data_IF_025643398400
#
_entry.id   IF_025643398400
#
_cell.length_a   1.000
_cell.length_b   1.000
_cell.length_c   1.000
_cell.angle_alpha   90.00
_cell.angle_beta   90.00
_cell.angle_gamma   90.00
#
_symmetry.space_group_name_H-M   'P 1'
#
loop_
_entity.id
_entity.type
_entity.pdbx_description
1 polymer ?
#
# COMPACT_ATOMS: atom_id res chain seq x y z
N UNK A 1 9.99 -42.68 9.55
CA UNK A 1 11.48 -42.11 9.33
C UNK A 1 11.05 -40.62 9.91
N UNK A 2 12.22 -40.43 11.02
CA UNK A 2 12.01 -39.00 11.47
C UNK A 2 13.46 -38.60 11.79
N UNK A 3 13.38 -36.89 11.97
CA UNK A 3 14.75 -36.70 12.62
C UNK A 3 14.87 -36.17 13.80
N UNK A 4 15.82 -36.87 14.93
CA UNK A 4 16.04 -36.23 16.01
C UNK A 4 17.13 -35.40 16.37
N UNK A 5 16.63 -34.30 17.32
CA UNK A 5 17.89 -33.01 17.53
C UNK A 5 18.67 -33.47 18.44
N UNK A 6 20.02 -33.57 18.07
CA UNK A 6 21.20 -33.81 18.74
C UNK A 6 20.83 -32.43 20.59
N UNK A 7 20.76 -33.12 21.23
CA UNK A 7 20.98 -31.84 22.18
C UNK A 7 22.25 -30.97 22.22
N UNK A 8 22.46 -30.11 22.49
CA UNK A 8 23.26 -29.06 22.41
C UNK A 8 24.53 -29.22 23.61
N UNK A 9 25.10 -29.29 24.00
CA UNK A 9 26.06 -29.30 24.43
C UNK A 9 27.19 -30.27 25.24
N UNK A 10 26.86 -31.52 24.68
CA UNK A 10 27.63 -32.23 25.06
C UNK A 10 28.46 -33.77 24.43
N UNK A 11 28.67 -33.17 22.86
CA UNK A 11 28.93 -34.41 21.81
C UNK A 11 29.91 -33.88 21.48
N UNK A 12 30.98 -32.96 21.02
CA UNK A 12 31.78 -32.59 20.57
C UNK A 12 33.02 -32.92 20.74
N UNK A 13 33.11 -34.20 21.36
CA UNK A 13 34.42 -34.83 21.72
C UNK A 13 34.97 -36.30 21.78
N UNK A 14 33.64 -36.98 21.82
CA UNK A 14 33.57 -38.22 21.79
C UNK A 14 32.33 -39.62 20.76
N UNK A 15 31.61 -38.78 20.16
CA UNK A 15 30.54 -39.00 18.81
C UNK A 15 31.23 -38.61 17.69
N UNK A 16 32.48 -38.11 17.57
CA UNK A 16 33.36 -37.93 15.54
C UNK A 16 33.32 -39.12 15.12
N UNK A 17 33.66 -40.22 15.90
CA UNK A 17 34.31 -41.31 15.47
C UNK A 17 32.98 -42.51 15.61
N UNK A 18 31.62 -42.30 15.33
CA UNK A 18 30.59 -42.98 15.53
C UNK A 18 29.61 -43.36 14.66
N UNK A 19 29.71 -41.71 14.16
CA UNK A 19 28.51 -41.56 12.89
C UNK A 19 28.99 -42.25 11.74
N UNK A 20 28.20 -43.11 11.15
CA UNK A 20 28.03 -43.89 9.69
C UNK A 20 28.33 -42.63 8.23
N UNK A 21 27.19 -42.04 8.47
CA UNK A 21 27.66 -41.06 7.20
C UNK A 21 27.13 -39.56 7.73
N UNK A 22 28.14 -38.44 7.55
CA UNK A 22 27.18 -36.97 7.52
C UNK A 22 27.16 -36.30 6.38
N UNK A 23 25.79 -35.28 6.68
CA UNK A 23 25.17 -35.00 5.32
C UNK A 23 25.34 -33.42 5.33
N UNK A 24 26.15 -32.51 4.90
CA UNK A 24 25.96 -31.22 5.01
C UNK A 24 25.94 -30.87 3.84
N UNK A 25 25.81 -29.16 3.89
CA UNK A 25 25.64 -27.83 2.17
C UNK A 25 26.97 -26.92 3.64
N UNK A 26 27.58 -26.49 2.35
CA UNK A 26 28.70 -25.35 2.54
C UNK A 26 27.19 -24.48 2.63
N UNK A 27 28.04 -23.00 2.68
CA UNK A 27 27.34 -21.73 2.66
C UNK A 27 26.88 -21.80 1.11
N UNK A 28 25.41 -21.56 1.04
CA UNK A 28 24.94 -21.17 -0.13
C UNK A 28 24.96 -19.87 -0.98
N UNK A 29 26.00 -19.65 -1.85
CA UNK A 29 25.64 -18.19 -2.63
C UNK A 29 24.55 -17.66 -2.91
N UNK A 30 24.27 -16.54 -2.89
CA UNK A 30 22.86 -15.90 -3.95
C UNK A 30 22.56 -16.24 -4.88
N UNK A 31 23.45 -17.04 -5.95
CA UNK A 31 23.18 -17.53 -7.42
C UNK A 31 22.70 -19.30 -7.05
N UNK A 32 22.75 -19.85 -6.20
CA UNK A 32 21.82 -21.21 -5.71
C UNK A 32 21.18 -21.10 -5.11
N UNK A 33 19.94 -22.31 -5.75
CA UNK A 33 18.64 -21.84 -4.57
C UNK A 33 18.40 -23.54 -4.34
N UNK A 34 19.10 -24.43 -5.11
CA UNK A 34 18.88 -25.66 -4.45
C UNK A 34 19.96 -26.58 -5.04
N UNK A 35 20.26 -27.68 -4.15
CA UNK A 35 21.81 -28.44 -4.00
C UNK A 35 21.78 -29.42 -3.49
N UNK A 36 22.00 -30.83 -4.15
CA UNK A 36 22.40 -31.80 -3.44
C UNK A 36 23.49 -31.70 -2.62
N UNK A 37 23.19 -32.15 -1.11
CA UNK A 37 24.05 -32.36 -0.20
C UNK A 37 24.82 -33.13 -0.86
N UNK A 38 26.56 -32.67 0.34
CA UNK A 38 27.26 -33.23 0.17
C UNK A 38 27.57 -34.71 1.42
N UNK A 39 28.40 -35.55 1.06
CA UNK A 39 28.03 -36.99 1.98
C UNK A 39 29.79 -36.71 2.52
N UNK A 40 29.96 -36.99 3.67
CA UNK A 40 31.06 -37.34 4.46
C UNK A 40 30.71 -38.66 5.00
N UNK A 41 31.71 -39.25 4.57
CA UNK A 41 32.10 -40.97 5.26
C UNK A 41 32.81 -41.32 6.03
N UNK A 42 32.84 -41.91 7.05
CA UNK A 42 33.45 -42.14 8.53
C UNK A 42 33.82 -43.60 8.22
N UNK A 43 34.61 -44.36 7.98
CA UNK A 43 35.04 -45.78 7.79
C UNK A 43 34.07 -46.56 7.40
N UNK A 44 32.99 -46.75 6.59
CA UNK A 44 31.59 -47.22 6.57
C UNK A 44 31.80 -48.53 5.25
N UNK A 45 31.30 -49.18 5.03
CA UNK A 45 30.87 -50.26 4.41
C UNK A 45 30.35 -49.69 3.20
N UNK A 46 29.48 -48.31 3.27
CA UNK A 46 28.68 -47.98 2.25
C UNK A 46 29.29 -46.91 1.25
N UNK A 47 30.95 -46.63 1.45
CA UNK A 47 31.54 -45.83 0.84
C UNK A 47 31.26 -45.73 -0.73
N UNK A 48 30.43 -45.95 -1.35
CA UNK A 48 29.94 -46.17 -2.93
C UNK A 48 29.28 -45.91 -3.58
N UNK A 49 27.72 -45.93 -2.13
CA UNK A 49 26.37 -45.80 -2.78
C UNK A 49 26.00 -43.95 -2.42
N UNK A 50 25.87 -43.36 -3.58
CA UNK A 50 25.50 -41.40 -3.08
C UNK A 50 24.26 -41.63 -2.58
N UNK A 51 23.16 -42.87 -2.74
CA UNK A 51 22.00 -42.39 -2.41
C UNK A 51 21.16 -43.07 -1.50
N UNK A 52 22.11 -43.51 -0.40
CA UNK A 52 21.50 -44.33 0.56
C UNK A 52 21.63 -43.13 2.18
N UNK A 53 20.79 -43.33 2.63
CA UNK A 53 21.21 -42.58 4.38
C UNK A 53 21.52 -43.79 5.55
N UNK A 54 22.27 -44.05 5.99
CA UNK A 54 22.28 -44.91 6.89
C UNK A 54 21.79 -44.66 8.14
N UNK A 55 21.09 -45.33 9.14
CA UNK A 55 20.26 -45.26 10.19
C UNK A 55 21.49 -44.97 11.15
N UNK A 56 21.57 -43.87 11.77
CA UNK A 56 22.18 -43.00 12.83
C UNK A 56 23.50 -42.28 11.97
N UNK A 57 22.86 -41.58 10.92
CA UNK A 57 23.71 -40.87 9.81
C UNK A 57 23.43 -39.07 10.33
N UNK A 58 23.97 -38.77 10.62
CA UNK A 58 23.77 -36.83 11.17
C UNK A 58 23.26 -35.86 9.69
N UNK A 59 22.36 -35.14 9.86
CA UNK A 59 22.26 -34.33 8.58
C UNK A 59 22.60 -32.93 9.31
N UNK A 60 23.61 -32.02 9.05
CA UNK A 60 23.76 -30.60 9.82
C UNK A 60 22.77 -29.76 8.70
N UNK A 61 21.97 -28.95 9.12
CA UNK A 61 21.24 -27.92 8.76
C UNK A 61 21.99 -26.68 9.24
N UNK A 62 22.74 -25.54 8.10
CA UNK A 62 23.22 -24.46 8.48
C UNK A 62 21.57 -23.13 8.29
N UNK A 63 22.05 -22.04 9.22
CA UNK A 63 21.42 -20.64 8.89
C UNK A 63 21.09 -20.59 7.43
N UNK A 64 19.60 -20.37 7.44
CA UNK A 64 19.51 -19.78 5.98
C UNK A 64 19.72 -21.01 4.78
N UNK A 65 19.51 -22.41 5.88
CA UNK A 65 19.25 -23.32 4.62
C UNK A 65 17.88 -24.16 5.01
N UNK A 66 17.18 -24.66 4.08
CA UNK A 66 16.50 -25.88 4.77
C UNK A 66 16.77 -27.16 4.00
N UNK A 67 16.58 -28.33 4.56
CA UNK A 67 16.75 -29.32 4.32
C UNK A 67 16.02 -30.03 3.88
N UNK A 68 16.00 -30.87 3.00
CA UNK A 68 15.12 -31.92 2.14
C UNK A 68 15.46 -33.40 2.19
N UNK A 69 15.06 -34.54 3.17
CA UNK A 69 14.91 -35.91 2.60
C UNK A 69 13.76 -36.02 1.31
N UNK A 70 14.47 -37.01 0.42
CA UNK A 70 13.55 -37.03 -0.65
C UNK A 70 14.01 -39.02 -0.86
N UNK A 71 13.19 -39.50 -0.54
CA UNK A 71 13.31 -41.32 -0.55
C UNK A 71 11.83 -41.68 -1.66
N UNK A 72 12.93 -42.06 -2.65
CA UNK A 72 12.08 -42.86 -4.05
C UNK A 72 11.53 -41.79 -4.88
N UNK A 73 12.18 -40.53 -4.87
CA UNK A 73 11.31 -39.36 -5.52
C UNK A 73 10.36 -38.64 -4.91
N UNK A 74 9.83 -38.73 -3.68
CA UNK A 74 9.15 -38.65 -2.27
C UNK A 74 9.93 -38.02 -1.49
N UNK A 75 9.04 -36.67 -0.44
CA UNK A 75 9.39 -35.63 0.04
C UNK A 75 9.18 -36.58 1.48
N UNK A 76 10.34 -36.79 2.48
CA UNK A 76 9.78 -37.92 3.59
C UNK A 76 10.40 -37.08 4.59
N UNK A 77 11.02 -35.97 4.72
CA UNK A 77 11.37 -34.94 5.74
C UNK A 77 11.96 -33.88 5.31
N UNK A 78 11.43 -32.63 6.17
CA UNK A 78 11.85 -31.35 5.73
C UNK A 78 12.39 -30.65 7.45
N UNK A 79 13.71 -29.88 7.18
CA UNK A 79 13.99 -29.24 8.15
C UNK A 79 14.93 -27.79 8.35
N UNK A 80 14.18 -26.64 8.34
CA UNK A 80 14.89 -25.64 8.24
C UNK A 80 15.45 -24.85 9.71
N UNK A 81 15.92 -25.72 10.82
CA UNK A 81 16.26 -25.34 11.71
C UNK A 81 17.59 -25.86 11.92
N UNK A 82 18.64 -24.54 11.87
CA UNK A 82 19.70 -25.17 12.58
C UNK A 82 19.92 -25.41 13.11
N UNK A 83 21.00 -26.83 13.29
CA UNK A 83 22.05 -28.13 14.04
C UNK A 83 21.69 -29.15 13.53
N UNK A 84 22.53 -30.07 13.93
CA UNK A 84 22.48 -31.55 13.43
C UNK A 84 21.47 -32.31 14.47
N UNK A 85 21.24 -32.81 13.58
CA UNK A 85 20.29 -34.22 12.92
C UNK A 85 20.46 -35.51 12.71
N UNK A 86 20.07 -36.57 13.86
CA UNK A 86 20.31 -38.17 13.67
C UNK A 86 18.82 -38.55 12.98
N UNK A 87 19.21 -39.01 11.76
CA UNK A 87 18.30 -39.72 10.56
C UNK A 87 18.10 -41.16 11.45
N UNK A 88 16.96 -41.47 11.84
CA UNK A 88 16.43 -42.44 12.82
C UNK A 88 15.35 -43.36 11.63
N UNK A 89 15.37 -44.66 11.15
CA UNK A 89 14.30 -45.50 10.79
C UNK A 89 12.90 -45.44 11.52
N UNK A 90 13.33 -45.33 13.12
CA UNK A 90 12.15 -46.27 13.39
C UNK A 90 11.55 -45.12 13.65
N UNK A 91 11.63 -43.68 13.57
CA UNK A 91 10.47 -42.61 13.78
C UNK A 91 9.97 -42.23 12.69
N UNK A 92 8.72 -41.56 13.11
CA UNK A 92 8.01 -40.74 12.14
C UNK A 92 8.38 -39.84 11.08
N UNK A 93 8.36 -39.44 9.98
CA UNK A 93 8.73 -38.26 9.43
C UNK A 93 8.31 -36.93 10.15
N UNK A 94 9.15 -36.00 10.40
CA UNK A 94 9.28 -34.86 11.46
C UNK A 94 9.47 -33.59 10.68
N UNK A 95 8.55 -32.81 10.86
CA UNK A 95 8.59 -31.49 10.15
C UNK A 95 9.71 -30.54 11.61
N UNK A 96 10.43 -30.40 11.28
CA UNK A 96 11.28 -28.67 11.74
C UNK A 96 11.25 -27.80 11.01
N UNK A 97 10.23 -27.06 11.31
CA UNK A 97 9.81 -25.48 10.24
C UNK A 97 10.51 -24.42 11.51
N UNK A 98 11.61 -24.16 11.51
CA UNK A 98 11.63 -22.74 12.31
C UNK A 98 10.36 -21.75 11.86
N UNK A 99 10.58 -20.59 12.68
CA UNK A 99 9.39 -19.92 12.68
C UNK A 99 8.83 -19.48 11.84
N UNK A 100 9.21 -18.77 10.58
CA UNK A 100 8.65 -18.41 9.43
C UNK A 100 8.30 -18.86 8.30
N UNK A 101 8.25 -20.48 8.61
CA UNK A 101 8.29 -21.48 7.48
C UNK A 101 7.01 -22.04 8.16
N UNK A 102 6.65 -22.28 9.10
CA UNK A 102 5.69 -22.92 9.66
C UNK A 102 4.12 -23.73 9.23
N UNK A 103 3.51 -22.55 8.93
CA UNK A 103 1.81 -23.23 9.14
C UNK A 103 1.79 -23.85 7.49
N UNK A 104 2.32 -23.13 6.52
CA UNK A 104 2.24 -23.60 4.87
C UNK A 104 2.60 -25.01 4.53
N UNK A 105 3.95 -25.01 5.23
CA UNK A 105 4.61 -26.39 4.97
C UNK A 105 3.77 -27.49 5.27
N UNK A 106 3.65 -27.61 7.20
CA UNK A 106 2.71 -28.36 7.57
C UNK A 106 1.69 -28.51 6.61
N UNK A 107 0.81 -28.06 6.37
CA UNK A 107 -0.44 -28.53 5.59
C UNK A 107 -0.51 -28.89 3.81
N UNK A 108 0.83 -28.53 3.52
CA UNK A 108 1.25 -29.11 1.96
C UNK A 108 2.05 -30.65 2.74
N UNK A 109 2.75 -30.24 3.11
CA UNK A 109 3.56 -31.96 3.87
C UNK A 109 2.37 -32.80 4.63
N UNK A 110 1.45 -32.68 5.09
CA UNK A 110 0.56 -33.19 5.61
C UNK A 110 -0.58 -33.89 4.19
N UNK A 111 -0.58 -32.88 3.38
CA UNK A 111 -1.42 -33.49 1.72
C UNK A 111 -0.72 -34.13 1.45
N UNK A 112 0.81 -34.16 1.22
CA UNK A 112 1.80 -35.19 -0.09
C UNK A 112 1.93 -36.45 1.17
N UNK A 113 1.75 -36.55 2.35
CA UNK A 113 2.24 -37.40 3.14
C UNK A 113 0.81 -38.58 2.85
N UNK A 114 -0.33 -38.13 3.15
CA UNK A 114 -1.21 -39.04 3.27
C UNK A 114 -1.45 -39.97 2.07
N UNK A 115 -0.98 -39.79 0.60
CA UNK A 115 -0.95 -40.40 -0.26
C UNK A 115 -0.41 -41.17 -0.90
N UNK A 116 1.08 -42.05 0.22
CA UNK A 116 1.03 -42.99 -0.49
C UNK A 116 1.97 -44.05 0.60
N UNK A 117 1.14 -45.07 1.29
CA UNK A 117 2.04 -46.51 1.75
C UNK A 117 1.50 -47.58 0.45
N UNK A 118 3.38 -47.95 0.28
CA UNK A 118 3.38 -49.24 -0.58
C UNK A 118 4.48 -49.66 0.31
N UNK A 119 4.73 -51.14 0.41
CA UNK A 119 5.54 -52.18 0.85
C UNK A 119 6.51 -52.49 0.28
N UNK A 120 7.69 -52.75 0.45
CA UNK A 120 8.51 -53.63 -0.74
C UNK A 120 10.06 -53.23 -0.01
N UNK A 121 10.95 -54.19 0.67
CA UNK A 121 12.22 -53.45 0.99
C UNK A 121 13.17 -53.89 -0.56
N UNK A 122 13.24 -52.87 -1.21
CA UNK A 122 13.97 -52.62 -2.66
C UNK A 122 15.25 -51.65 -1.46
N UNK A 123 16.62 -51.58 -2.29
CA UNK A 123 17.24 -50.59 -1.70
C UNK A 123 17.12 -48.84 -2.19
N UNK A 124 16.51 -47.96 -1.38
CA UNK A 124 15.79 -47.05 -1.36
C UNK A 124 16.73 -45.95 -1.67
N UNK A 125 16.72 -45.25 -3.08
CA UNK A 125 17.38 -44.77 -3.52
C UNK A 125 16.79 -43.02 -2.33
N UNK A 126 17.67 -42.75 -1.69
CA UNK A 126 17.68 -41.46 -0.86
C UNK A 126 18.61 -40.51 -0.75
N UNK A 127 18.55 -39.17 -0.80
CA UNK A 127 18.83 -37.94 -1.34
C UNK A 127 18.66 -36.80 -0.32
N UNK A 128 19.66 -36.04 -0.16
CA UNK A 128 19.35 -34.76 1.19
C UNK A 128 19.64 -33.79 -0.11
N UNK A 129 18.62 -33.00 -0.02
CA UNK A 129 18.86 -31.61 -0.60
C UNK A 129 18.69 -30.57 0.22
N UNK A 130 19.33 -29.28 -0.07
CA UNK A 130 19.40 -27.94 1.09
C UNK A 130 18.83 -26.98 -0.64
N UNK A 131 17.94 -26.10 0.33
CA UNK A 131 17.31 -25.04 -0.06
C UNK A 131 17.90 -23.85 0.05
N UNK A 132 18.16 -22.65 -0.68
CA UNK A 132 18.40 -21.51 -0.03
C UNK A 132 17.50 -20.46 0.29
N UNK A 133 17.28 -20.19 1.97
CA UNK A 133 16.20 -19.70 2.57
C UNK A 133 16.27 -18.10 2.42
N UNK A 134 17.54 -17.27 2.69
CA UNK A 134 17.85 -16.08 2.30
C UNK A 134 17.16 -15.73 1.39
N UNK A 135 17.26 -14.27 1.48
CA UNK A 135 17.28 -13.39 0.45
C UNK A 135 17.55 -12.96 -0.38
N UNK A 136 17.24 -13.51 -1.85
CA UNK A 136 17.90 -13.50 -2.86
C UNK A 136 17.74 -11.96 -3.77
N UNK A 137 19.17 -11.02 -3.26
CA UNK A 137 19.08 -9.69 -3.49
C UNK A 137 19.75 -9.60 -5.31
N UNK A 138 19.38 -8.30 -5.74
CA UNK A 138 20.18 -8.24 -7.40
C UNK A 138 19.60 -8.26 -8.41
N UNK A 139 17.92 -8.79 -8.11
CA UNK A 139 17.73 -8.51 -9.23
C UNK A 139 17.24 -7.54 -10.11
N UNK A 140 17.51 -7.54 -10.89
CA UNK A 140 17.58 -6.13 -12.01
C UNK A 140 16.33 -6.56 -12.74
N UNK A 141 15.50 -5.25 -12.86
CA UNK A 141 14.09 -5.75 -13.78
C UNK A 141 14.25 -3.46 -14.58
N UNK A 142 13.68 -4.08 -15.68
CA UNK A 142 13.28 -2.81 -16.02
C UNK A 142 12.11 -2.98 -17.17
N UNK A 143 10.99 -1.71 -17.49
CA UNK A 143 10.18 -2.11 -18.39
C UNK A 143 10.49 -1.78 -19.63
N UNK A 144 11.11 -2.69 -20.59
CA UNK A 144 11.16 -2.56 -21.71
C UNK A 144 10.41 -1.28 -23.15
N UNK A 145 9.02 -1.92 -22.40
CA UNK A 145 7.67 -0.92 -23.18
C UNK A 145 7.31 -0.44 -22.25
N UNK A 146 6.41 0.92 -22.25
CA UNK A 146 5.86 1.73 -21.14
C UNK A 146 5.23 1.03 -20.22
N UNK A 147 4.69 1.03 -19.39
CA UNK A 147 3.01 0.36 -18.29
C UNK A 147 2.52 1.73 -18.38
N UNK A 148 0.98 1.28 -18.38
CA UNK A 148 0.10 2.38 -18.34
C UNK A 148 -0.49 2.75 -16.69
N UNK A 149 -0.01 4.07 -15.80
CA UNK A 149 -0.26 4.20 -14.63
C UNK A 149 -1.64 5.38 -14.87
N UNK A 150 -2.60 4.87 -14.12
CA UNK A 150 -3.80 5.76 -14.38
C UNK A 150 -3.21 7.19 -12.73
N UNK A 151 -3.34 8.65 -13.69
CA UNK A 151 -3.47 9.64 -12.66
C UNK A 151 -4.37 10.33 -12.17
N UNK A 152 -4.92 10.66 -10.69
CA UNK A 152 -5.90 10.57 -9.67
C UNK A 152 -5.17 11.94 -9.26
N UNK A 153 -5.74 12.93 -9.85
CA UNK A 153 -5.93 14.38 -8.74
C UNK A 153 -7.10 14.89 -8.55
N UNK A 154 -7.72 14.32 -8.16
CA UNK A 154 -9.33 15.05 -7.44
C UNK A 154 -8.93 16.67 -7.41
N UNK A 155 -7.96 16.96 -6.67
CA UNK A 155 -8.10 18.54 -6.02
C UNK A 155 -7.89 19.04 -7.49
N UNK A 156 -6.86 18.53 -8.41
CA UNK A 156 -6.93 19.22 -9.90
C UNK A 156 -7.85 18.77 -10.84
N UNK A 157 -8.99 18.02 -10.84
CA UNK A 157 -9.44 17.21 -11.90
C UNK A 157 -9.32 16.37 -12.90
N UNK A 158 -7.91 15.83 -12.30
CA UNK A 158 -7.29 15.43 -13.43
C UNK A 158 -7.23 13.47 -13.15
N UNK A 159 -7.62 13.17 -14.48
CA UNK A 159 -8.54 11.96 -14.25
C UNK A 159 -8.08 11.10 -15.96
N UNK A 160 -6.54 10.30 -15.73
CA UNK A 160 -6.07 9.81 -17.27
C UNK A 160 -4.93 9.13 -16.98
N UNK A 161 -4.68 8.42 -18.22
CA UNK A 161 -3.53 7.30 -18.05
C UNK A 161 -2.43 7.87 -18.87
N UNK A 162 -1.74 7.65 -18.06
CA UNK A 162 -0.05 7.79 -18.86
C UNK A 162 0.34 6.62 -18.71
N UNK A 163 1.39 6.59 -20.28
CA UNK A 163 2.86 5.67 -19.97
C UNK A 163 4.14 5.76 -19.17
N UNK A 164 4.21 4.67 -18.13
CA UNK A 164 5.51 5.45 -17.20
C UNK A 164 6.50 3.88 -17.65
N UNK A 165 8.15 4.00 -17.72
CA UNK A 165 8.72 3.54 -17.58
C UNK A 165 9.63 3.60 -16.15
N UNK A 166 9.78 2.22 -15.81
CA UNK A 166 10.10 2.00 -14.52
C UNK A 166 11.64 1.32 -14.71
N UNK A 167 13.07 1.11 -13.82
CA UNK A 167 13.75 0.15 -13.45
C UNK A 167 14.01 0.50 -12.35
N UNK A 168 14.72 -0.78 -11.56
CA UNK A 168 15.06 -1.24 -10.55
C UNK A 168 15.65 -2.57 -9.81
N UNK A 169 15.47 -2.77 -8.53
CA UNK A 169 15.88 -4.56 -8.47
C UNK A 169 15.02 -4.54 -6.78
N UNK A 170 14.88 -5.58 -7.06
CA UNK A 170 13.51 -6.96 -6.50
C UNK A 170 14.64 -7.61 -5.56
N UNK A 171 14.17 -7.84 -4.51
CA UNK A 171 14.62 -9.46 -3.75
C UNK A 171 13.24 -10.35 -4.08
N UNK A 172 13.95 -11.48 -3.31
CA UNK A 172 12.94 -12.48 -3.35
C UNK A 172 13.27 -13.80 -2.53
N UNK A 173 12.82 -14.85 -2.20
CA UNK A 173 13.26 -15.62 -1.25
C UNK A 173 11.84 -16.83 -1.52
N UNK A 174 12.59 -18.26 -1.49
CA UNK A 174 12.03 -19.32 -1.15
C UNK A 174 11.31 -19.20 -0.08
N UNK A 175 10.05 -19.29 0.47
CA UNK A 175 9.17 -19.29 1.48
C UNK A 175 8.75 -20.87 2.14
N UNK A 176 8.50 -21.94 0.19
CA UNK A 176 8.26 -22.94 0.63
C UNK A 176 9.09 -23.67 0.16
N UNK A 177 9.76 -24.35 0.16
CA UNK A 177 11.13 -25.44 -0.40
C UNK A 177 10.56 -26.78 -0.85
N UNK A 178 9.41 -26.77 -0.70
CA UNK A 178 8.88 -27.82 -0.88
C UNK A 178 7.58 -28.00 -1.92
N UNK A 179 7.06 -26.80 -2.24
CA UNK A 179 6.67 -25.95 -3.33
C UNK A 179 7.41 -26.32 -4.61
N UNK A 180 8.44 -25.40 -3.95
CA UNK A 180 9.89 -24.76 -5.07
C UNK A 180 10.43 -26.42 -5.63
N UNK A 181 10.81 -27.61 -4.68
CA UNK A 181 10.65 -28.59 -5.12
C UNK A 181 10.37 -29.50 -6.27
N UNK A 182 8.71 -29.61 -5.73
CA UNK A 182 7.38 -30.03 -6.38
C UNK A 182 7.47 -29.91 -7.73
N UNK A 183 7.10 -28.53 -7.73
CA UNK A 183 7.23 -27.86 -9.11
C UNK A 183 8.22 -27.09 -10.18
N UNK A 184 8.99 -26.90 -9.43
CA UNK A 184 10.28 -26.70 -10.42
C UNK A 184 11.59 -27.21 -10.41
N UNK A 185 12.31 -27.97 -9.29
CA UNK A 185 13.76 -28.02 -9.18
C UNK A 185 13.79 -29.72 -9.61
N UNK A 186 12.57 -30.05 -8.81
CA UNK A 186 12.52 -32.16 -8.71
C UNK A 186 13.98 -32.18 -8.30
N UNK A 187 14.56 -33.47 -8.85
CA UNK A 187 15.73 -33.85 -8.69
C UNK A 187 16.99 -33.72 -9.33
N UNK A 188 17.32 -32.93 -8.69
CA UNK A 188 18.42 -32.08 -8.89
C UNK A 188 20.30 -32.53 -8.91
N UNK A 189 20.82 -32.95 -9.91
CA UNK A 189 21.74 -33.70 -9.66
C UNK A 189 22.76 -32.61 -9.35
N UNK A 190 23.05 -31.59 -9.21
CA UNK A 190 24.45 -31.11 -8.37
C UNK A 190 23.38 -29.53 -7.97
N UNK A 191 23.38 -28.99 -9.18
CA UNK A 191 22.69 -27.65 -8.24
C UNK A 191 21.28 -26.95 -8.90
N UNK A 192 20.41 -26.45 -8.50
CA UNK A 192 19.71 -25.43 -9.35
C UNK A 192 19.86 -24.23 -9.04
N UNK A 193 20.30 -23.38 -9.88
CA UNK A 193 20.65 -21.85 -9.96
C UNK A 193 20.07 -21.06 -10.90
N UNK A 194 19.68 -19.92 -10.46
CA UNK A 194 19.06 -18.59 -10.63
C UNK A 194 18.52 -18.36 -12.09
N UNK A 195 19.87 -18.91 -12.94
CA UNK A 195 19.63 -18.40 -14.32
C UNK A 195 18.75 -19.46 -15.04
N UNK A 196 17.62 -20.63 -14.42
CA UNK A 196 17.20 -21.46 -14.98
C UNK A 196 15.87 -20.26 -14.33
N UNK A 197 15.20 -19.91 -13.91
CA UNK A 197 14.18 -19.19 -13.81
C UNK A 197 14.36 -17.55 -13.19
N UNK A 198 14.95 -17.03 -13.70
CA UNK A 198 15.17 -15.47 -14.08
C UNK A 198 14.59 -15.12 -14.66
N UNK A 199 14.72 -15.29 -15.85
CA UNK A 199 14.02 -14.66 -16.88
C UNK A 199 12.59 -15.17 -16.82
N UNK A 200 11.96 -16.23 -16.58
CA UNK A 200 10.57 -16.45 -15.80
C UNK A 200 10.03 -15.52 -15.01
N UNK A 201 10.96 -15.52 -13.88
CA UNK A 201 10.32 -14.58 -12.55
C UNK A 201 10.47 -13.10 -13.34
N UNK A 202 11.46 -12.51 -14.06
CA UNK A 202 11.31 -11.62 -14.00
C UNK A 202 10.08 -10.98 -15.33
N UNK A 203 9.82 -12.06 -16.80
CA UNK A 203 8.75 -11.65 -17.40
C UNK A 203 7.11 -11.63 -16.83
N UNK A 204 7.00 -12.85 -15.67
CA UNK A 204 5.50 -12.84 -14.65
C UNK A 204 5.64 -11.28 -13.98
N UNK A 205 6.66 -10.97 -12.86
CA UNK A 205 7.20 -9.78 -12.71
C UNK A 205 6.68 -8.40 -13.68
N UNK A 206 7.37 -8.04 -14.82
CA UNK A 206 6.78 -7.27 -15.65
C UNK A 206 5.27 -7.43 -15.96
N UNK A 207 4.34 -8.36 -16.08
CA UNK A 207 3.30 -8.72 -16.85
C UNK A 207 2.22 -7.96 -15.17
N UNK A 208 3.27 -8.31 -14.16
CA UNK A 208 2.02 -8.19 -12.90
C UNK A 208 2.34 -6.89 -12.14
N UNK A 209 3.26 -5.97 -12.96
CA UNK A 209 3.68 -4.14 -12.78
C UNK A 209 2.22 -3.40 -12.71
N UNK A 210 1.76 -4.16 -14.24
CA UNK A 210 0.32 -2.81 -14.58
C UNK A 210 -0.89 -3.50 -13.32
N UNK A 211 -1.11 -4.57 -13.15
CA UNK A 211 -2.05 -4.53 -12.24
C UNK A 211 -1.88 -4.02 -10.55
N UNK A 212 -0.45 -3.98 -10.84
CA UNK A 212 0.07 -3.18 -9.16
C UNK A 212 -0.15 -2.26 -9.07
N UNK A 213 0.31 -1.47 -9.97
CA UNK A 213 0.39 0.12 -10.24
C UNK A 213 -0.77 0.57 -10.45
N UNK A 214 -2.26 -0.26 -11.24
CA UNK A 214 -3.27 0.07 -10.89
C UNK A 214 -4.28 0.18 -9.11
N UNK A 215 -3.42 -0.99 -8.85
CA UNK A 215 -3.53 -0.65 -6.87
C UNK A 215 -3.00 0.22 -6.12
N UNK A 216 -2.54 0.85 -6.86
CA UNK A 216 -1.31 2.03 -6.16
C UNK A 216 -1.68 3.24 -6.50
N UNK A 217 -2.67 3.33 -7.79
CA UNK A 217 -3.05 4.20 -8.12
C UNK A 217 -4.08 4.80 -7.60
N UNK A 218 -4.96 3.66 -7.22
CA UNK A 218 -6.42 3.74 -7.32
C UNK A 218 -6.41 4.18 -5.07
N UNK A 219 -5.20 3.95 -4.89
CA UNK A 219 -4.52 4.86 -3.66
C UNK A 219 -4.17 5.95 -3.08
N UNK A 220 -4.44 6.64 -4.52
CA UNK A 220 -4.18 8.07 -4.95
C UNK A 220 -2.73 8.66 -4.56
N UNK A 221 -1.37 7.53 -5.14
CA UNK A 221 -0.53 7.55 -4.89
C UNK A 221 0.29 8.10 -6.25
N UNK A 222 1.18 9.11 -6.22
CA UNK A 222 1.25 9.75 -7.62
C UNK A 222 2.48 8.76 -8.55
N UNK A 223 2.81 8.34 -9.73
CA UNK A 223 4.09 8.17 -10.12
C UNK A 223 5.17 8.64 -10.08
N UNK A 224 5.32 9.46 -9.74
CA UNK A 224 6.38 10.33 -9.11
C UNK A 224 6.91 10.57 -7.95
N UNK A 225 5.81 9.64 -7.03
CA UNK A 225 6.15 9.28 -5.52
C UNK A 225 6.44 7.40 -5.36
N UNK A 226 6.67 6.45 -6.37
CA UNK A 226 6.77 5.46 -6.59
C UNK A 226 8.02 5.13 -5.39
N UNK A 227 8.77 6.06 -6.44
CA UNK A 227 10.68 5.37 -5.62
C UNK A 227 10.14 5.66 -3.67
N UNK A 228 9.19 6.25 -3.46
CA UNK A 228 8.67 6.16 -2.01
C UNK A 228 7.74 5.23 -1.08
N UNK A 229 7.39 4.58 -2.37
CA UNK A 229 6.24 3.37 -2.07
C UNK A 229 6.62 1.97 -1.78
N UNK A 230 7.56 1.92 -1.88
CA UNK A 230 8.32 0.18 -2.09
C UNK A 230 7.77 -0.86 -1.38
N UNK A 231 6.93 -0.43 -0.19
CA UNK A 231 6.75 -1.78 0.32
C UNK A 231 5.09 -1.77 0.02
N UNK A 232 4.57 -0.77 -0.05
CA UNK A 232 3.27 -1.60 -0.78
C UNK A 232 2.91 -1.64 -2.22
N UNK A 233 4.14 -1.64 -2.73
CA UNK A 233 4.28 -2.05 -4.52
C UNK A 233 4.34 -3.37 -4.44
N UNK A 234 5.46 -3.58 -3.03
CA UNK A 234 5.99 -5.16 -3.14
C UNK A 234 4.83 -6.16 -2.36
N UNK A 235 3.92 -5.19 -1.81
CA UNK A 235 2.44 -6.19 -1.71
C UNK A 235 1.55 -6.18 -2.41
N UNK A 236 1.21 -4.92 -2.89
CA UNK A 236 0.45 -5.19 -4.49
C UNK A 236 1.03 -6.44 -5.31
N UNK A 237 2.43 -6.13 -5.89
CA UNK A 237 3.14 -7.39 -6.74
C UNK A 237 2.85 -8.96 -5.80
N UNK A 238 2.92 -9.02 -4.52
CA UNK A 238 2.83 -10.43 -3.98
C UNK A 238 1.22 -10.44 -4.00
N UNK A 239 0.12 -10.15 -4.01
CA UNK A 239 -1.18 -9.83 -4.44
C UNK A 239 -1.74 -10.78 -5.74
N UNK A 240 -0.59 -10.21 -6.74
CA UNK A 240 -0.95 -10.43 -7.53
C UNK A 240 -0.41 -11.43 -8.35
N UNK A 241 1.40 -11.99 -7.69
CA UNK A 241 1.76 -12.96 -7.68
C UNK A 241 1.01 -14.57 -7.48
N UNK A 242 0.35 -14.13 -6.37
CA UNK A 242 0.30 -15.08 -5.17
C UNK A 242 -0.14 -16.46 -5.43
N UNK A 243 -0.60 -16.44 -6.85
CA UNK A 243 -1.15 -17.75 -7.24
C UNK A 243 -0.39 -18.59 -8.09
N UNK A 244 1.10 -17.76 -8.53
CA UNK A 244 2.16 -18.55 -9.07
C UNK A 244 3.28 -18.46 -8.93
N UNK A 245 3.19 -17.49 -7.70
CA UNK A 245 4.52 -17.76 -6.92
C UNK A 245 4.83 -18.41 -5.89
N UNK A 246 3.82 -17.66 -4.76
CA UNK A 246 3.80 -18.23 -3.58
C UNK A 246 2.41 -19.83 -3.40
N UNK A 247 1.99 -19.86 -3.91
CA UNK A 247 1.14 -21.07 -3.64
C UNK A 247 1.17 -22.22 -5.18
N UNK A 248 1.96 -21.99 -6.01
CA UNK A 248 2.66 -22.55 -6.55
C UNK A 248 4.08 -23.25 -6.60
N UNK A 249 4.83 -22.28 -6.08
CA UNK A 249 6.33 -22.24 -6.44
C UNK A 249 6.79 -22.21 -5.11
N UNK A 250 6.32 -21.59 -4.26
CA UNK A 250 6.68 -21.13 -2.91
C UNK A 250 7.52 -20.16 -2.75
N UNK A 251 7.61 -19.31 -3.56
CA UNK A 251 8.65 -17.48 -3.86
C UNK A 251 7.70 -16.86 -3.59
N UNK A 252 8.46 -15.58 -2.78
CA UNK A 252 7.33 -14.47 -2.28
C UNK A 252 8.57 -13.12 -2.77
N UNK A 253 8.78 -11.84 -3.25
CA UNK A 253 8.63 -10.99 -3.09
C UNK A 253 9.10 -10.33 -2.00
N UNK A 254 10.48 -9.86 -1.12
CA UNK A 254 10.85 -9.24 0.07
C UNK A 254 10.65 -8.43 -0.28
N UNK A 255 11.24 -7.32 -0.94
CA UNK A 255 11.83 -5.82 -1.26
C UNK A 255 11.53 -5.74 -2.80
N UNK A 256 10.59 -4.55 -3.36
CA UNK A 256 10.91 -4.14 -4.35
C UNK A 256 11.14 -2.51 -4.77
N UNK A 257 12.63 -2.26 -4.83
CA UNK A 257 13.17 -0.98 -5.45
C UNK A 257 12.84 -0.47 -6.38
N UNK A 258 12.03 0.82 -6.25
CA UNK A 258 11.86 1.78 -8.05
C UNK A 258 13.15 2.56 -8.09
N UNK A 259 14.26 2.15 -8.72
CA UNK A 259 15.56 3.57 -9.06
C UNK A 259 15.19 4.62 -9.46
N UNK A 260 13.95 4.63 -10.71
CA UNK A 260 13.74 5.44 -11.58
C UNK A 260 12.27 5.33 -12.23
N UNK A 261 11.59 6.57 -12.19
CA UNK A 261 9.92 6.81 -12.75
C UNK A 261 10.54 7.42 -14.30
N UNK A 262 9.87 7.58 -15.17
CA UNK A 262 9.49 8.22 -16.14
C UNK A 262 8.57 7.68 -16.98
N UNK A 263 7.73 8.97 -16.73
CA UNK A 263 6.66 9.50 -18.14
C UNK A 263 7.00 9.49 -19.22
N UNK A 264 6.25 9.14 -20.55
CA UNK A 264 6.87 10.03 -21.76
C UNK A 264 6.68 11.36 -21.56
N UNK A 265 7.78 12.10 -22.58
CA UNK A 265 7.21 13.92 -22.30
C UNK A 265 6.29 14.37 -23.06
N UNK A 266 5.30 13.66 -23.57
CA UNK A 266 4.29 14.26 -23.81
C UNK A 266 2.95 14.29 -22.78
N UNK A 267 3.33 12.98 -21.86
CA UNK A 267 2.27 13.06 -20.68
C UNK A 267 2.63 13.91 -19.79
N UNK A 268 4.07 14.19 -20.05
CA UNK A 268 4.53 15.23 -18.29
C UNK A 268 4.41 16.33 -19.02
N UNK A 269 3.82 16.87 -20.27
CA UNK A 269 3.87 18.03 -20.85
C UNK A 269 2.30 18.63 -20.51
N UNK A 270 1.55 17.23 -20.79
CA UNK A 270 0.09 17.47 -20.78
C UNK A 270 -0.70 17.36 -19.39
N UNK A 271 0.34 16.62 -18.44
CA UNK A 271 0.20 16.99 -16.73
C UNK A 271 0.44 18.67 -15.99
N UNK A 272 1.69 19.15 -16.62
CA UNK A 272 1.90 20.20 -16.59
C UNK A 272 1.23 21.03 -17.15
N UNK A 273 0.54 21.19 -18.32
CA UNK A 273 -0.39 22.03 -18.68
C UNK A 273 -1.87 21.88 -17.92
N UNK A 274 -2.29 21.07 -17.95
CA UNK A 274 -3.37 20.73 -16.71
C UNK A 274 -3.05 21.27 -15.34
N UNK A 275 -2.24 20.78 -14.90
CA UNK A 275 -1.87 21.75 -13.59
C UNK A 275 -1.64 23.49 -13.51
N UNK A 276 -0.93 23.56 -15.06
CA UNK A 276 -1.22 24.99 -15.06
C UNK A 276 -2.73 25.41 -15.44
N UNK A 277 -3.29 25.04 -16.48
CA UNK A 277 -4.54 25.31 -16.93
C UNK A 277 -5.50 25.64 -15.21
N UNK A 278 -5.50 24.92 -14.44
CA UNK A 278 -6.42 24.92 -13.12
C UNK A 278 -5.65 25.73 -12.41
N UNK A 279 -4.35 26.29 -12.21
CA UNK A 279 -3.97 27.48 -11.57
C UNK A 279 -4.84 28.77 -12.20
N UNK A 280 -4.70 28.77 -13.42
CA UNK A 280 -5.58 29.90 -14.46
C UNK A 280 -7.50 29.67 -14.08
N UNK A 281 -7.60 28.74 -13.51
CA UNK A 281 -8.88 28.67 -13.05
C UNK A 281 -9.51 29.50 -11.78
N UNK A 282 -8.14 29.79 -11.21
CA UNK A 282 -7.86 30.60 -9.62
C UNK A 282 -8.42 31.99 -10.52
N UNK A 283 -9.19 33.03 -10.87
CA UNK A 283 -9.11 33.97 -10.58
C UNK A 283 -8.38 35.11 -10.42
N UNK A 284 -7.66 34.81 -9.16
CA UNK A 284 -6.55 35.57 -8.71
C UNK A 284 -5.63 35.59 -9.52
N UNK A 285 -5.20 34.45 -9.54
CA UNK A 285 -3.69 33.56 -10.25
C UNK A 285 -4.01 33.94 -11.95
N UNK A 286 -5.04 34.04 -12.30
CA UNK A 286 -5.58 34.52 -13.77
C UNK A 286 -5.34 35.52 -14.10
N UNK A 287 -5.36 36.67 -13.10
CA UNK A 287 -5.29 38.10 -12.86
C UNK A 287 -3.49 38.57 -13.06
N UNK A 288 -2.94 38.02 -12.14
CA UNK A 288 -1.84 37.72 -11.69
C UNK A 288 -0.96 37.38 -13.03
N UNK A 289 -1.39 36.42 -13.61
CA UNK A 289 -0.70 36.25 -14.94
C UNK A 289 -0.91 36.78 -15.89
N UNK A 290 -2.14 37.21 -16.21
CA UNK A 290 -2.24 38.35 -17.30
C UNK A 290 -1.67 40.26 -17.12
N UNK A 291 -1.80 40.04 -15.68
CA UNK A 291 -0.87 41.55 -15.34
C UNK A 291 0.54 40.96 -15.68
N UNK A 292 1.42 40.13 -15.78
CA UNK A 292 2.81 39.54 -15.92
C UNK A 292 2.64 39.23 -17.49
N UNK A 293 2.09 38.68 -18.20
CA UNK A 293 2.24 38.95 -19.24
C UNK A 293 2.09 40.31 -20.35
N UNK A 294 1.26 41.25 -19.57
CA UNK A 294 1.46 42.52 -20.05
C UNK A 294 2.28 43.00 -19.75
N UNK A 295 3.03 42.65 -18.34
CA UNK A 295 4.45 43.86 -18.22
C UNK A 295 5.42 43.13 -19.01
N UNK A 296 5.49 41.61 -19.34
CA UNK A 296 6.58 41.38 -20.03
C UNK A 296 6.31 41.75 -21.80
N UNK A 297 5.26 41.59 -22.16
CA UNK A 297 5.09 42.15 -23.67
C UNK A 297 5.23 43.94 -23.64
N UNK A 298 4.85 44.78 -22.49
CA UNK A 298 5.45 45.94 -22.45
C UNK A 298 7.47 46.16 -22.29
N UNK A 299 7.88 45.06 -21.44
CA UNK A 299 9.62 44.90 -21.62
C UNK A 299 9.73 44.57 -23.20
N UNK A 300 9.04 43.46 -23.69
CA UNK A 300 9.39 43.03 -24.72
C UNK A 300 9.75 44.22 -26.19
N UNK A 301 7.92 45.05 -26.10
CA UNK A 301 8.08 46.19 -26.70
C UNK A 301 9.03 47.29 -26.40
N UNK A 302 9.32 48.10 -25.49
CA UNK A 302 10.05 48.61 -25.15
C UNK A 302 11.99 48.40 -25.93
N UNK A 303 11.88 47.18 -25.97
CA UNK A 303 13.63 46.85 -26.81
C UNK A 303 13.43 47.05 -28.34
N UNK A 304 12.43 46.99 -28.84
CA UNK A 304 12.20 47.46 -29.82
C UNK A 304 12.28 48.71 -30.21
N UNK A 305 12.98 49.11 -31.62
CA UNK A 305 12.94 51.09 -31.61
C UNK A 305 11.78 51.62 -32.59
N UNK A 306 10.77 51.01 -32.81
CA UNK A 306 9.42 51.30 -33.36
C UNK A 306 8.39 50.84 -32.65
N UNK A 307 8.30 49.74 -32.19
CA UNK A 307 6.98 48.67 -31.65
C UNK A 307 6.20 50.31 -29.95
N UNK A 308 6.98 50.57 -29.24
CA UNK A 308 6.18 51.35 -27.92
C UNK A 308 4.94 51.78 -28.64
N UNK A 309 5.31 52.74 -29.13
CA UNK A 309 3.53 53.32 -29.65
C UNK A 309 2.80 52.58 -30.59
N UNK A 310 2.65 51.50 -30.85
CA UNK A 310 1.73 50.51 -31.64
C UNK A 310 1.45 49.68 -30.75
N UNK A 311 2.21 49.19 -29.97
CA UNK A 311 1.90 48.82 -28.54
C UNK A 311 1.05 49.19 -27.45
N UNK A 312 1.27 50.50 -27.68
CA UNK A 312 0.37 51.14 -26.38
C UNK A 312 -1.11 51.65 -26.72
N UNK A 313 -0.90 51.79 -28.28
CA UNK A 313 -2.39 51.85 -29.19
C UNK A 313 -3.05 50.47 -28.90
N UNK A 314 -2.55 49.40 -29.72
CA UNK A 314 -2.87 48.28 -29.24
C UNK A 314 -3.50 47.48 -27.58
N UNK A 315 -2.57 48.19 -26.69
CA UNK A 315 -3.17 47.68 -25.54
C UNK A 315 -4.32 48.48 -24.86
N UNK A 316 -4.66 49.51 -25.27
CA UNK A 316 -5.84 50.74 -24.71
C UNK A 316 -6.55 50.52 -25.66
N UNK A 317 -6.93 49.57 -27.03
CA UNK A 317 -7.77 48.99 -28.03
C UNK A 317 -7.98 47.68 -27.21
N UNK A 318 -7.36 46.66 -27.04
CA UNK A 318 -7.63 45.57 -26.02
C UNK A 318 -8.41 45.83 -24.66
N UNK A 319 -8.20 46.72 -24.25
CA UNK A 319 -8.81 47.01 -22.55
C UNK A 319 -10.14 47.27 -23.22
N UNK A 320 -10.26 48.57 -24.19
CA UNK A 320 -11.70 48.74 -24.20
C UNK A 320 -12.50 47.50 -25.45
N UNK A 321 -12.40 46.69 -26.00
CA UNK A 321 -13.05 46.04 -26.79
C UNK A 321 -13.27 44.28 -26.30
N UNK A 322 -12.67 44.20 -24.84
CA UNK A 322 -12.70 42.64 -24.70
C UNK A 322 -12.99 42.69 -23.24
N UNK A 323 -13.99 42.74 -22.61
CA UNK A 323 -14.88 42.50 -21.08
C UNK A 323 -13.65 41.66 -20.26
N UNK A 324 -12.34 41.55 -20.50
CA UNK A 324 -11.45 40.75 -19.34
C UNK A 324 -10.13 41.82 -19.10
N UNK A 325 -10.81 42.59 -18.18
CA UNK A 325 -9.95 43.21 -16.92
C UNK A 325 -9.44 42.40 -15.73
N UNK A 326 -8.01 42.85 -15.90
CA UNK A 326 -7.60 42.13 -13.95
C UNK A 326 -7.60 42.31 -13.09
N UNK A 327 -8.47 43.88 -12.99
CA UNK A 327 -9.28 44.11 -11.99
C UNK A 327 -11.07 43.45 -11.72
N UNK A 328 -11.60 43.02 -13.13
CA UNK A 328 -12.99 42.09 -13.11
C UNK A 328 -12.42 40.50 -12.24
N UNK A 329 -11.38 40.36 -12.55
CA UNK A 329 -10.48 39.04 -12.45
C UNK A 329 -10.11 38.78 -10.77
N UNK A 330 -10.14 40.02 -10.49
CA UNK A 330 -9.30 39.82 -8.94
C UNK A 330 -10.51 40.12 -8.04
N UNK A 331 -12.06 40.54 -8.80
CA UNK A 331 -12.68 41.09 -8.21
C UNK A 331 -13.64 39.45 -7.84
N UNK A 332 -13.57 38.92 -9.18
CA UNK A 332 -14.47 37.23 -9.05
C UNK A 332 -13.49 36.19 -8.15
N UNK A 333 -11.95 36.90 -8.48
CA UNK A 333 -11.37 35.58 -7.44
C UNK A 333 -11.36 36.22 -5.43
N UNK A 334 -11.69 37.35 -5.70
CA UNK A 334 -12.27 37.53 -4.40
C UNK A 334 -13.58 37.48 -3.43
N UNK A 335 -14.81 36.86 -4.46
CA UNK A 335 -15.96 36.52 -4.17
C UNK A 335 -16.26 34.67 -4.18
N UNK A 336 -14.65 33.95 -4.61
CA UNK A 336 -14.59 32.70 -4.49
C UNK A 336 -13.57 32.13 -3.71
N UNK A 337 -12.98 33.10 -2.53
CA UNK A 337 -12.67 32.61 -1.66
C UNK A 337 -13.86 32.23 -0.66
N UNK A 338 -13.64 31.09 -0.20
CA UNK A 338 -14.34 30.68 0.84
C UNK A 338 -14.25 31.71 1.71
N UNK A 339 -15.23 32.69 2.31
CA UNK A 339 -15.02 33.93 3.44
C UNK A 339 -14.62 32.79 4.51
N UNK A 340 -13.45 32.97 4.97
CA UNK A 340 -13.06 33.55 6.32
C UNK A 340 -14.22 34.29 6.80
N UNK A 341 -15.23 33.41 7.21
CA UNK A 341 -15.62 34.56 8.22
C UNK A 341 -15.01 35.52 9.47
N UNK A 342 -14.73 36.58 8.63
CA UNK A 342 -13.94 37.75 9.25
C UNK A 342 -14.84 37.61 10.62
N UNK A 343 -14.12 37.74 11.49
CA UNK A 343 -15.29 37.30 13.08
C UNK A 343 -15.88 38.96 13.04
N UNK A 344 -17.02 38.66 13.30
CA UNK A 344 -17.93 39.74 13.17
C UNK A 344 -17.82 40.54 14.07
N UNK A 345 -17.45 42.22 13.68
CA UNK A 345 -17.03 43.27 14.29
C UNK A 345 -17.96 43.27 15.52
N UNK A 346 -17.68 43.12 16.95
CA UNK A 346 -18.51 42.74 17.88
C UNK A 346 -20.00 43.94 17.87
N UNK A 347 -20.26 44.10 17.11
CA UNK A 347 -21.52 45.15 16.77
C UNK A 347 -22.58 45.52 15.47
N UNK A 348 -21.91 44.65 14.73
CA UNK A 348 -22.91 44.67 13.33
C UNK A 348 -23.56 43.38 12.79
N UNK A 349 -24.61 44.13 12.18
CA UNK A 349 -25.92 43.17 11.54
C UNK A 349 -26.05 43.40 10.11
N UNK A 350 -26.38 42.49 9.35
CA UNK A 350 -26.47 42.39 7.92
C UNK A 350 -28.14 42.52 7.59
N UNK A 351 -28.27 43.60 6.84
CA UNK A 351 -29.53 43.46 6.49
C UNK A 351 -30.40 42.97 5.24
N UNK A 352 -31.07 41.91 5.86
CA UNK A 352 -31.92 41.02 4.53
C UNK A 352 -33.04 41.42 3.45
N UNK A 353 -32.79 42.38 3.63
CA UNK A 353 -33.31 43.23 2.18
C UNK A 353 -32.23 43.69 0.91
N UNK A 354 -30.76 44.42 1.49
CA UNK A 354 -30.15 44.59 0.77
C UNK A 354 -28.23 44.03 0.90
N UNK A 355 -28.23 43.50 1.91
CA UNK A 355 -26.97 42.99 2.09
C UNK A 355 -25.89 43.91 2.81
N UNK A 356 -26.25 44.96 3.55
CA UNK A 356 -25.61 45.83 3.69
C UNK A 356 -25.42 45.47 5.15
N UNK A 357 -24.08 45.71 5.88
CA UNK A 357 -23.31 45.59 7.20
C UNK A 357 -23.59 46.69 8.21
N UNK A 358 -24.79 46.57 9.19
CA UNK A 358 -25.09 47.96 9.83
C UNK A 358 -25.06 47.95 11.46
N UNK A 359 -24.59 49.11 11.83
CA UNK A 359 -24.40 49.15 13.24
C UNK A 359 -25.74 49.71 14.11
N UNK A 360 -26.56 49.92 13.65
CA UNK A 360 -27.49 50.74 14.12
C UNK A 360 -28.60 49.99 14.20
N UNK A 361 -29.62 50.37 14.81
CA UNK A 361 -31.50 49.97 14.63
C UNK A 361 -31.67 50.26 13.20
N UNK A 362 -31.17 50.76 12.47
CA UNK A 362 -31.93 50.86 10.97
C UNK A 362 -30.72 50.61 9.81
N UNK A 363 -31.28 49.84 8.66
CA UNK A 363 -30.02 49.67 7.65
C UNK A 363 -29.51 50.94 7.13
N UNK A 364 -27.96 51.35 7.14
CA UNK A 364 -27.54 52.37 6.73
C UNK A 364 -27.89 52.92 4.80
N UNK A 365 -28.55 51.55 4.38
CA UNK A 365 -28.62 51.91 2.93
C UNK A 365 -29.68 52.07 2.35
N UNK A 366 -30.84 50.98 2.98
CA UNK A 366 -32.21 50.72 2.71
C UNK A 366 -33.39 51.23 3.38
N UNK A 367 -32.94 51.45 5.07
CA UNK A 367 -34.02 52.04 5.89
C UNK A 367 -34.13 50.84 6.49
N UNK A 368 -34.13 49.49 6.23
CA UNK A 368 -34.62 48.54 6.71
C UNK A 368 -34.29 47.89 8.42
N UNK A 369 -35.47 48.08 9.09
CA UNK A 369 -35.52 47.97 10.76
C UNK A 369 -34.77 46.75 11.01
N UNK A 370 -33.38 46.56 12.04
CA UNK A 370 -32.62 45.33 12.22
C UNK A 370 -33.81 44.14 13.19
N UNK A 371 -33.40 43.54 12.28
CA UNK A 371 -34.32 42.12 12.83
C UNK A 371 -33.71 41.87 14.19
N UNK A 372 -35.37 41.83 14.82
CA UNK A 372 -34.93 41.19 16.71
C UNK A 372 -34.78 39.80 16.30
N UNK A 373 -33.95 39.60 17.32
CA UNK A 373 -33.15 38.35 17.50
C UNK A 373 -34.56 37.19 18.12
N UNK A 374 -35.11 36.34 17.45
CA UNK A 374 -36.19 35.41 17.66
C UNK A 374 -35.82 34.77 18.64
N UNK A 375 -36.87 35.12 19.98
CA UNK A 375 -36.86 34.34 20.95
C UNK A 375 -36.56 32.97 21.39
N UNK A 376 -35.60 32.40 21.99
CA UNK A 376 -35.09 30.68 21.93
C UNK A 376 -36.07 30.19 22.30
N UNK A 377 -37.49 29.78 21.91
CA UNK A 377 -39.08 29.24 21.93
C UNK A 377 -39.57 29.14 21.03
N UNK A 378 -39.45 29.58 20.13
CA UNK A 378 -40.28 29.87 19.03
C UNK A 378 -40.25 28.02 18.36
N UNK A 379 -40.98 27.77 17.62
CA UNK A 379 -40.79 26.41 16.78
C UNK A 379 -42.10 26.51 15.33
N UNK A 380 -41.71 26.28 14.54
CA UNK A 380 -42.59 26.26 13.14
C UNK A 380 -43.07 24.98 12.96
N UNK A 381 -44.71 25.28 12.89
CA UNK A 381 -45.07 24.33 12.52
C UNK A 381 -44.68 23.38 10.87
N UNK A 382 -45.79 22.58 10.81
CA UNK A 382 -45.77 21.98 9.02
C UNK A 382 -46.83 23.18 8.37
N UNK A 383 -47.40 23.81 8.46
CA UNK A 383 -47.92 24.37 8.29
C UNK A 383 -47.59 26.00 8.03
N UNK A 384 -46.35 26.10 8.51
CA UNK A 384 -45.70 27.50 8.21
C UNK A 384 -45.26 28.47 9.46
N UNK A 385 -46.63 28.15 10.45
CA UNK A 385 -46.87 29.37 11.43
C UNK A 385 -45.93 29.13 12.42
N UNK A 386 -45.22 30.09 13.04
CA UNK A 386 -44.58 29.96 13.79
C UNK A 386 -44.57 30.30 15.19
N UNK A 387 -44.47 29.19 16.18
CA UNK A 387 -45.29 29.16 17.19
C UNK A 387 -44.26 29.33 18.61
N UNK A 388 -44.70 29.67 19.78
CA UNK A 388 -44.26 29.59 21.13
C UNK A 388 -44.97 28.73 22.47
N UNK A 389 -46.07 28.34 21.52
CA UNK A 389 -47.09 27.30 22.85
C UNK A 389 -46.85 25.84 22.08
N UNK A 390 -47.54 24.86 22.95
CA UNK A 390 -47.75 23.38 23.14
C UNK A 390 -48.32 23.25 21.38
N UNK A 391 -49.27 23.56 21.02
CA UNK A 391 -49.92 23.74 20.13
C UNK A 391 -49.59 24.66 18.63
N UNK A 392 -50.06 24.60 17.28
CA UNK A 392 -50.28 25.46 16.73
C UNK A 392 -50.95 26.07 16.77
N UNK A 393 -51.20 27.45 16.74
CA UNK A 393 -52.28 29.17 16.63
C UNK A 393 -53.32 28.54 15.49
N UNK A 394 -52.23 27.99 14.07
CA UNK A 394 -53.33 28.20 13.53
C UNK A 394 -54.22 26.92 12.59
N UNK A 395 -53.11 25.73 12.81
CA UNK A 395 -53.81 24.44 12.73
C UNK A 395 -54.45 23.59 14.03
N UNK A 396 -53.79 24.05 14.90
CA UNK A 396 -54.20 23.14 16.24
C UNK A 396 -53.00 22.02 16.29
N UNK A 397 -51.92 21.34 15.32
CA UNK A 397 -51.19 20.64 15.38
C UNK A 397 -50.16 20.53 16.99
N UNK A 398 -50.28 19.56 17.54
CA UNK A 398 -48.98 19.43 18.69
C UNK A 398 -47.73 19.83 18.29
N UNK A 399 -46.43 20.48 18.72
CA UNK A 399 -45.44 20.75 19.03
C UNK A 399 -44.92 19.19 18.98
N UNK A 400 -44.11 19.18 17.39
CA UNK A 400 -43.31 17.81 17.73
C UNK A 400 -42.74 17.49 18.69
N UNK A 401 -42.33 16.60 19.08
CA UNK A 401 -41.33 16.11 20.35
C UNK A 401 -40.02 16.35 20.21
N UNK A 402 -39.20 17.10 20.32
CA UNK A 402 -37.62 17.24 19.98
C UNK A 402 -36.87 15.97 19.91
N UNK A 403 -36.26 15.68 18.94
CA UNK A 403 -35.28 14.96 18.45
C UNK A 403 -34.17 14.98 19.52
N UNK A 404 -34.21 13.74 20.45
CA UNK A 404 -33.43 13.61 22.07
C UNK A 404 -32.05 14.18 21.75
N UNK A 405 -31.40 15.25 22.47
CA UNK A 405 -29.76 15.71 22.35
C UNK A 405 -29.12 14.98 23.35
N UNK A 406 -28.00 14.39 22.82
CA UNK A 406 -27.57 14.03 23.93
C UNK A 406 -26.27 14.94 24.62
N UNK A 407 -25.93 14.56 25.87
CA UNK A 407 -24.96 14.97 26.34
C UNK A 407 -24.14 14.14 27.72
N UNK A 408 -23.14 13.47 27.63
CA UNK A 408 -22.03 12.55 28.31
C UNK A 408 -22.56 12.98 30.31
N UNK A 409 -23.39 12.26 30.72
CA UNK A 409 -23.58 11.87 31.90
C UNK A 409 -22.32 12.34 33.11
N UNK A 410 -21.54 11.70 32.47
CA UNK A 410 -20.16 11.20 33.45
C UNK A 410 -19.25 12.80 33.18
N UNK A 411 -18.84 13.28 32.45
CA UNK A 411 -17.93 14.40 32.29
C UNK A 411 -18.56 15.34 31.90
N UNK A 412 -19.66 15.50 31.27
CA UNK A 412 -20.42 16.83 30.39
C UNK A 412 -20.03 17.22 29.39
N UNK A 413 -19.04 16.47 28.43
CA UNK A 413 -18.87 16.38 26.89
C UNK A 413 -20.20 16.61 26.12
N UNK A 414 -20.41 17.44 25.46
CA UNK A 414 -21.23 17.66 24.36
C UNK A 414 -20.72 16.87 22.85
N UNK A 415 -21.45 16.31 22.02
CA UNK A 415 -20.98 15.81 20.87
C UNK A 415 -21.38 17.55 20.09
N UNK A 416 -20.60 17.27 18.85
CA UNK A 416 -20.45 18.87 17.88
C UNK A 416 -22.08 18.63 17.51
N UNK A 417 -22.74 17.37 16.80
CA UNK A 417 -24.01 17.32 16.51
C UNK A 417 -24.41 16.50 17.87
N UNK A 418 -25.32 17.29 18.81
CA UNK A 418 -26.12 16.31 20.33
C UNK A 418 -27.42 15.49 19.30
N UNK A 419 -27.59 15.65 18.47
CA UNK A 419 -28.59 14.35 17.85
C UNK A 419 -28.25 12.93 17.42
N UNK A 420 -26.66 13.16 17.46
CA UNK A 420 -25.98 11.77 16.73
C UNK A 420 -24.81 11.36 17.58
N UNK A 421 -24.70 11.20 18.79
CA UNK A 421 -23.48 10.74 19.35
C UNK A 421 -22.57 9.59 19.09
N UNK A 422 -21.43 10.18 19.40
CA UNK A 422 -20.48 9.42 19.05
C UNK A 422 -20.81 7.85 19.83
N UNK A 423 -20.49 6.57 20.14
CA UNK A 423 -20.42 5.30 20.70
C UNK A 423 -19.90 5.28 22.19
N UNK A 424 -19.34 6.42 21.92
CA UNK A 424 -18.59 6.59 23.28
C UNK A 424 -18.27 7.82 23.47
N UNK A 425 -17.93 8.60 24.63
CA UNK A 425 -17.77 9.71 25.13
C UNK A 425 -16.24 9.73 24.66
N UNK A 426 -15.36 10.75 24.01
CA UNK A 426 -13.88 10.55 23.70
C UNK A 426 -13.30 11.37 24.94
N UNK A 427 -13.73 11.82 25.79
CA UNK A 427 -13.03 12.37 26.59
C UNK A 427 -12.95 11.48 27.77
N UNK A 428 -14.09 10.68 28.06
CA UNK A 428 -14.29 9.84 29.69
C UNK A 428 -14.25 8.40 28.93
N UNK A 429 -14.22 8.10 27.61
CA UNK A 429 -14.58 6.68 27.25
C UNK A 429 -16.05 6.43 27.52
N UNK A 430 -17.33 6.82 28.30
CA UNK A 430 -18.25 6.13 28.54
C UNK A 430 -18.86 5.61 27.43
N UNK A 431 -19.89 5.08 27.28
CA UNK A 431 -20.95 5.31 26.51
C UNK A 431 -22.06 5.50 26.37
N UNK A 432 -22.63 6.41 25.01
CA UNK A 432 -23.75 6.62 25.38
C UNK A 432 -25.39 6.30 25.00
N UNK A 433 -25.64 6.17 26.31
CA UNK A 433 -26.89 5.74 26.60
C UNK A 433 -28.24 6.44 26.75
N UNK A 434 -29.24 5.42 27.61
CA UNK A 434 -30.58 6.29 27.37
C UNK A 434 -30.21 7.45 29.07
N UNK A 435 -29.13 7.48 30.00
CA UNK A 435 -28.86 8.59 30.79
C UNK A 435 -28.37 9.85 30.40
N UNK A 436 -27.84 9.65 28.96
CA UNK A 436 -26.77 11.03 28.28
C UNK A 436 -28.00 12.00 27.53
N UNK A 437 -29.44 11.51 27.61
CA UNK A 437 -30.53 12.56 26.98
C UNK A 437 -30.55 13.51 27.76
N UNK A 438 -30.73 14.80 27.26
CA UNK A 438 -30.88 16.13 27.85
C UNK A 438 -32.02 16.50 27.01
N UNK A 439 -33.37 16.83 27.43
CA UNK A 439 -34.36 17.19 26.93
C UNK A 439 -35.36 16.37 26.29
#
# INVERSE_FOLDING_TARGET
>A
MGLLRTGIGTVTGVLSDQWKEYFYCDALGADVLAVKGRKRVSGGSNSGLDNIISNGSVIAVADGQCMMIVEQGKVVDVCAEPGEYIYDISTEPSLFAGGNLSSNIKQVFQTIGKRFTFGGVAPKDQRVYYFNTKELVGNKYGTPSPVPFRVVDEAAGIDLDIAIRCFGEYSYRITNPLLFYTNLCGNVEAAYTRDKIDSQLKAELLTALQPAFAKISAMGIRYSALPGHTMEIAQALNDVLSAKWRDLRGIEIVSFGVSSVKASEEDEQMIKQMQQAKAYMNPGMAAANLARAQANAMQDAAKNQGGAAMAFMGMNMAQNVGGFNAQNLYQMGAQQQPQQTAAPAANGWTCPQCGTVSTGKFCSSCGTKKPEPAAANTWTCSCGAVNKGKFCSECGAKKPAGVPQYKCDKCGWEPADPTHPPKFCPECGDPFDGGDIVG
#
